data_IF_495508905019
#
_entry.id   IF_495508905019
#
_cell.length_a   1.000
_cell.length_b   1.000
_cell.length_c   1.000
_cell.angle_alpha   90.00
_cell.angle_beta   90.00
_cell.angle_gamma   90.00
#
_symmetry.space_group_name_H-M   'P 1'
#
loop_
_entity.id
_entity.type
_entity.pdbx_description
1 polymer ?
#
# COMPACT_ATOMS: atom_id res chain seq x y z
N UNK A 1 11.74 -3.72 16.29
CA UNK A 1 11.45 -5.14 16.99
C UNK A 1 12.40 -4.44 18.23
N UNK A 2 11.69 -4.58 19.33
CA UNK A 2 12.05 -4.92 20.93
C UNK A 2 11.31 -5.69 21.54
N UNK A 3 11.80 -6.81 21.43
CA UNK A 3 11.82 -7.39 22.65
C UNK A 3 12.05 -6.85 23.90
N UNK A 4 11.05 -6.69 24.68
CA UNK A 4 11.07 -6.42 26.19
C UNK A 4 9.90 -6.83 26.91
N UNK A 5 10.54 -8.43 27.38
CA UNK A 5 9.82 -8.83 28.91
C UNK A 5 8.35 -8.94 28.88
N UNK A 6 7.78 -10.15 28.43
CA UNK A 6 6.52 -10.80 29.31
C UNK A 6 5.03 -10.02 28.97
N UNK A 7 5.26 -9.19 28.28
CA UNK A 7 3.57 -7.94 27.70
C UNK A 7 3.19 -8.62 26.61
N UNK A 8 1.88 -8.71 26.63
CA UNK A 8 0.96 -9.71 25.58
C UNK A 8 1.55 -8.20 24.53
N UNK A 9 2.14 -8.80 23.70
CA UNK A 9 2.10 -7.35 22.38
C UNK A 9 1.00 -7.64 21.95
N UNK A 10 0.67 -6.53 21.57
CA UNK A 10 -0.49 -6.05 21.65
C UNK A 10 -0.86 -5.81 19.58
N UNK A 11 -0.48 -7.00 19.34
CA UNK A 11 -0.83 -6.77 17.85
C UNK A 11 -1.12 -5.57 17.13
N UNK A 12 -0.51 -4.85 16.68
CA UNK A 12 -1.15 -3.39 15.67
C UNK A 12 -0.58 -2.19 16.32
N UNK A 13 -0.66 -1.14 16.33
CA UNK A 13 -0.18 0.22 16.67
C UNK A 13 -0.86 0.38 17.65
N UNK A 14 -0.29 0.65 19.20
CA UNK A 14 -0.12 0.60 20.69
C UNK A 14 -0.72 2.43 20.37
N UNK A 15 -1.00 2.58 21.64
CA UNK A 15 -1.51 4.30 22.28
C UNK A 15 0.06 4.77 22.12
N UNK A 16 1.13 4.37 22.78
CA UNK A 16 2.52 4.82 22.78
C UNK A 16 2.84 4.86 21.42
N UNK A 17 2.97 3.94 20.35
CA UNK A 17 3.47 4.39 19.04
C UNK A 17 2.70 5.17 18.44
N UNK A 18 1.31 6.19 18.37
CA UNK A 18 0.61 6.81 18.12
C UNK A 18 0.71 8.06 18.36
N UNK A 19 1.35 8.28 19.75
CA UNK A 19 2.08 9.62 20.43
C UNK A 19 3.25 9.88 19.51
N UNK A 20 4.10 8.40 19.86
CA UNK A 20 5.78 8.77 19.52
C UNK A 20 5.39 9.33 17.66
N UNK A 21 4.43 8.46 16.98
CA UNK A 21 4.19 9.32 15.28
C UNK A 21 4.34 10.48 15.45
N UNK A 22 2.62 10.59 16.16
CA UNK A 22 2.40 12.04 16.32
C UNK A 22 3.10 13.12 16.64
N UNK A 23 4.10 12.81 17.30
CA UNK A 23 5.40 13.79 17.79
C UNK A 23 6.53 13.79 16.87
N UNK A 24 6.88 12.83 16.21
CA UNK A 24 7.85 12.60 14.48
C UNK A 24 7.29 13.34 13.64
N UNK A 25 5.91 13.48 13.31
CA UNK A 25 5.22 14.28 12.03
C UNK A 25 5.20 15.59 12.65
N UNK A 26 5.07 16.12 13.85
CA UNK A 26 5.39 17.32 13.98
C UNK A 26 6.63 18.20 14.10
N UNK A 27 7.38 17.20 14.44
CA UNK A 27 8.65 17.34 14.44
C UNK A 27 9.40 17.87 12.66
N UNK A 28 9.12 17.06 12.19
CA UNK A 28 8.50 17.22 10.66
C UNK A 28 8.33 18.02 9.88
N UNK A 29 7.05 18.25 10.43
CA UNK A 29 6.47 19.69 9.81
C UNK A 29 7.16 21.19 10.19
N UNK A 30 7.51 20.92 11.66
CA UNK A 30 8.65 21.92 12.10
C UNK A 30 9.69 22.17 11.25
N UNK A 31 10.52 21.16 10.56
CA UNK A 31 11.37 21.04 9.96
C UNK A 31 10.87 21.52 8.83
N UNK A 32 10.42 21.11 8.06
CA UNK A 32 10.01 21.59 6.72
C UNK A 32 9.06 23.24 6.59
N UNK A 33 8.64 23.90 7.63
CA UNK A 33 8.15 24.88 7.37
C UNK A 33 9.46 26.41 8.24
N UNK A 34 10.49 25.56 9.25
CA UNK A 34 11.76 26.64 9.46
C UNK A 34 12.69 26.37 8.11
N UNK A 35 12.86 25.33 7.40
CA UNK A 35 13.88 25.81 6.33
C UNK A 35 13.37 25.72 5.24
N UNK A 36 14.27 26.67 4.12
CA UNK A 36 13.87 27.29 2.71
C UNK A 36 14.76 27.07 1.72
N UNK A 37 14.18 26.60 1.03
CA UNK A 37 15.23 26.21 -0.46
C UNK A 37 14.88 28.16 -1.31
N UNK A 38 15.92 28.45 -2.13
CA UNK A 38 16.38 29.78 -2.49
C UNK A 38 16.49 29.33 -3.90
N UNK A 39 15.54 30.19 -4.53
CA UNK A 39 15.93 30.12 -6.03
C UNK A 39 15.63 31.67 -6.91
N UNK A 40 16.72 32.08 -7.03
CA UNK A 40 17.32 33.00 -7.57
C UNK A 40 16.94 34.32 -6.07
N UNK A 41 15.83 35.08 -6.15
CA UNK A 41 15.39 36.05 -5.14
C UNK A 41 14.41 35.75 -4.30
N UNK A 42 13.88 34.24 -4.48
CA UNK A 42 12.48 34.15 -4.07
C UNK A 42 13.18 32.68 -3.18
N UNK A 43 12.88 33.23 -2.17
CA UNK A 43 13.10 31.69 -0.92
C UNK A 43 11.42 31.09 -0.16
N UNK A 44 11.52 29.63 -0.45
CA UNK A 44 10.03 28.88 -0.18
C UNK A 44 10.43 28.26 1.07
N UNK A 45 9.74 27.73 1.96
CA UNK A 45 9.68 27.17 2.73
C UNK A 45 9.66 25.59 2.26
N UNK A 46 10.44 24.47 2.82
CA UNK A 46 10.01 23.42 1.99
C UNK A 46 9.04 22.71 1.64
N UNK A 47 7.81 22.71 3.01
CA UNK A 47 6.95 22.55 3.19
C UNK A 47 6.04 22.52 2.10
N UNK A 48 6.43 23.92 0.98
CA UNK A 48 5.64 24.09 0.06
C UNK A 48 5.95 23.16 -1.18
N UNK A 49 6.88 22.44 -1.11
CA UNK A 49 7.16 21.26 -2.22
C UNK A 49 7.03 20.21 -1.33
N UNK A 50 7.02 19.48 0.13
CA UNK A 50 6.73 18.85 0.27
C UNK A 50 5.31 17.97 0.43
N UNK A 51 4.52 17.47 -0.06
CA UNK A 51 3.35 16.41 0.44
C UNK A 51 3.56 15.41 0.70
N UNK A 52 2.35 14.84 1.49
CA UNK A 52 2.02 13.35 1.71
C UNK A 52 0.62 13.25 2.73
N UNK A 53 0.07 11.88 2.51
CA UNK A 53 -1.38 11.94 2.98
C UNK A 53 -1.53 12.53 4.05
N UNK A 54 -0.20 13.01 4.86
CA UNK A 54 -0.33 13.41 6.23
C UNK A 54 0.02 15.46 6.27
N UNK A 55 0.77 15.38 5.57
CA UNK A 55 1.11 16.55 6.06
C UNK A 55 -0.12 17.57 5.13
N UNK A 56 0.05 17.22 3.65
CA UNK A 56 -0.86 17.70 2.72
C UNK A 56 -1.75 17.05 2.22
N UNK A 57 -3.30 16.63 2.85
CA UNK A 57 -3.84 15.08 1.70
C UNK A 57 -4.36 15.55 1.14
N UNK A 58 -5.45 16.67 1.09
CA UNK A 58 -5.82 17.54 -0.43
C UNK A 58 -4.63 17.68 -1.66
N UNK A 59 -4.24 18.09 -1.58
CA UNK A 59 -2.84 17.99 -2.65
C UNK A 59 -2.50 16.68 -2.95
N UNK A 60 -2.40 15.75 -1.65
CA UNK A 60 -1.72 14.44 -1.99
C UNK A 60 -2.80 13.89 -2.71
N UNK A 61 -4.14 14.27 -2.59
CA UNK A 61 -5.29 13.33 -3.10
C UNK A 61 -5.32 13.70 -4.60
N UNK A 62 -5.55 15.02 -4.57
CA UNK A 62 -5.82 15.88 -6.12
C UNK A 62 -4.91 14.96 -6.88
N UNK A 63 -3.20 15.21 -6.65
CA UNK A 63 -2.08 14.48 -7.77
C UNK A 63 -2.42 12.89 -7.97
N UNK A 64 -2.88 11.95 -6.97
CA UNK A 64 -3.40 10.91 -6.96
C UNK A 64 -4.34 10.96 -8.07
N UNK A 65 -5.38 11.44 -8.16
CA UNK A 65 -6.39 11.92 -8.56
C UNK A 65 -5.36 12.29 -10.24
N UNK A 66 -5.02 13.21 -9.99
CA UNK A 66 -4.49 13.36 -11.68
C UNK A 66 -3.64 12.38 -12.23
N UNK A 67 -2.49 11.81 -11.88
CA UNK A 67 -1.95 10.72 -11.78
C UNK A 67 -2.74 9.11 -12.68
N UNK A 68 -3.85 9.15 -11.97
CA UNK A 68 -4.85 7.78 -12.35
C UNK A 68 -5.67 8.52 -13.20
N UNK A 69 -6.15 9.31 -13.16
CA UNK A 69 -6.99 10.35 -15.01
C UNK A 69 -5.45 10.30 -15.70
N UNK A 70 -4.48 10.49 -15.95
CA UNK A 70 -3.73 10.32 -16.96
C UNK A 70 -3.19 9.36 -17.24
N UNK A 71 -2.91 8.19 -16.38
CA UNK A 71 -3.61 7.16 -17.25
C UNK A 71 -4.27 6.28 -17.60
N UNK A 72 -5.49 6.88 -17.06
CA UNK A 72 -6.95 6.37 -17.72
C UNK A 72 -7.12 6.60 -18.80
N UNK A 73 -6.24 8.22 -19.33
CA UNK A 73 -6.16 8.51 -20.47
C UNK A 73 -5.58 8.07 -21.56
N UNK A 74 -4.19 7.86 -21.08
CA UNK A 74 -3.10 6.92 -21.71
C UNK A 74 -3.61 5.85 -22.15
N UNK A 75 -4.18 4.92 -21.53
CA UNK A 75 -4.49 3.47 -21.57
C UNK A 75 -5.63 3.52 -22.46
N UNK A 76 -6.45 4.70 -22.34
CA UNK A 76 -7.29 4.70 -23.91
C UNK A 76 -7.13 5.16 -25.07
N UNK A 77 -5.90 6.01 -24.87
CA UNK A 77 -5.37 6.30 -26.04
C UNK A 77 -4.65 5.40 -27.07
N UNK A 78 -4.28 4.59 -26.37
CA UNK A 78 -3.56 3.06 -26.59
C UNK A 78 -4.17 1.87 -26.54
N UNK A 79 -5.63 1.63 -26.32
CA UNK A 79 -6.22 0.92 -26.22
C UNK A 79 -6.13 -0.54 -25.43
N UNK A 80 -5.36 0.38 -24.42
CA UNK A 80 -5.01 -0.87 -23.07
C UNK A 80 -6.20 -1.18 -22.17
N UNK A 81 -6.31 -2.38 -21.51
CA UNK A 81 -7.44 -2.84 -20.52
C UNK A 81 -7.14 -2.64 -19.19
N UNK A 82 -7.88 -2.19 -18.19
CA UNK A 82 -7.99 -2.21 -17.12
C UNK A 82 -7.67 -3.65 -16.55
N UNK A 83 -6.66 -3.96 -15.39
CA UNK A 83 -6.66 -5.46 -14.72
C UNK A 83 -6.58 -4.88 -13.14
N UNK A 84 -7.63 -4.75 -12.40
CA UNK A 84 -7.77 -4.38 -10.90
C UNK A 84 -7.56 -6.04 -10.17
N UNK A 85 -6.43 -5.84 -9.25
CA UNK A 85 -6.69 -6.83 -8.29
C UNK A 85 -5.98 -5.87 -6.92
N UNK A 86 -6.71 -7.37 -5.69
CA UNK A 86 -6.43 -6.62 -4.41
C UNK A 86 -5.87 -8.00 -3.78
N UNK A 87 -4.58 -7.89 -3.55
CA UNK A 87 -3.66 -9.20 -2.95
C UNK A 87 -3.73 -8.92 -1.29
N UNK A 88 -4.46 -10.13 -0.44
CA UNK A 88 -4.37 -9.73 0.97
C UNK A 88 -3.48 -10.77 1.43
N UNK A 89 -2.74 -11.12 2.58
CA UNK A 89 -1.83 -12.15 3.27
C UNK A 89 -2.67 -12.61 3.65
N UNK A 90 -2.35 -14.36 3.72
CA UNK A 90 -2.59 -15.45 4.45
C UNK A 90 -3.23 -15.08 6.12
N UNK A 91 -4.04 -16.00 6.33
CA UNK A 91 -4.65 -15.57 7.38
C UNK A 91 -3.87 -16.01 8.72
N UNK A 92 -2.47 -16.78 8.46
CA UNK A 92 -1.66 -16.68 9.47
C UNK A 92 -1.08 -15.19 10.25
N UNK A 93 -0.87 -14.19 9.11
CA UNK A 93 -0.53 -12.74 9.33
C UNK A 93 -1.78 -12.31 10.03
N UNK A 94 -2.74 -13.07 10.12
CA UNK A 94 -3.75 -11.59 11.14
C UNK A 94 -4.39 -12.39 12.41
N UNK A 95 -4.03 -11.19 13.07
CA UNK A 95 -4.21 -11.49 14.56
C UNK A 95 -5.49 -11.68 14.86
N UNK A 96 -6.67 -11.14 13.88
CA UNK A 96 -8.42 -11.00 13.90
C UNK A 96 -8.95 -11.42 12.98
N UNK A 97 -9.82 -12.11 13.02
CA UNK A 97 -10.91 -12.66 11.89
C UNK A 97 -12.08 -11.66 11.80
N UNK A 98 -12.82 -11.05 11.28
CA UNK A 98 -14.26 -11.31 11.56
C UNK A 98 -15.56 -12.28 10.71
N UNK A 99 -16.44 -12.55 12.49
CA UNK A 99 -17.41 -13.12 12.24
C UNK A 99 -18.67 -12.67 11.62
N UNK A 100 -19.66 -13.18 11.01
CA UNK A 100 -20.96 -12.65 11.06
C UNK A 100 -21.34 -13.24 11.84
N UNK A 101 -22.30 -11.93 12.39
CA UNK A 101 -23.24 -12.21 13.07
C UNK A 101 -24.88 -12.48 13.10
N UNK A 102 -25.48 -12.97 13.45
CA UNK A 102 -27.16 -13.76 12.85
C UNK A 102 -28.16 -12.32 12.35
N UNK A 103 -27.93 -11.49 13.20
CA UNK A 103 -28.29 -9.94 12.96
C UNK A 103 -27.67 -8.86 11.91
N UNK A 104 -26.98 -9.67 10.86
CA UNK A 104 -26.41 -9.28 9.70
C UNK A 104 -24.92 -8.62 10.20
N UNK A 105 -24.73 -8.00 11.01
CA UNK A 105 -23.59 -7.46 11.75
C UNK A 105 -21.87 -8.79 11.90
N UNK A 106 -21.22 -7.44 12.05
CA UNK A 106 -19.86 -8.26 12.18
C UNK A 106 -19.20 -8.33 13.26
N UNK A 107 -18.83 -9.07 13.74
CA UNK A 107 -18.04 -8.94 15.16
C UNK A 107 -16.14 -9.63 14.43
N UNK A 108 -15.20 -8.84 15.14
CA UNK A 108 -14.09 -9.12 15.52
C UNK A 108 -13.64 -9.87 16.57
N UNK A 109 -13.02 -11.04 16.15
CA UNK A 109 -12.14 -12.36 17.10
C UNK A 109 -11.14 -12.62 17.21
N UNK A 110 -10.53 -13.07 17.79
CA UNK A 110 -9.04 -13.68 17.92
C UNK A 110 -9.38 -14.37 16.69
N UNK A 111 -7.98 -14.65 16.30
CA UNK A 111 -7.63 -15.41 14.82
C UNK A 111 -6.72 -17.11 15.37
N UNK A 112 -7.11 -18.29 15.59
CA UNK A 112 -6.80 -19.17 15.89
C UNK A 112 -5.66 -19.45 15.36
N UNK A 113 -5.40 -19.09 14.06
CA UNK A 113 -4.56 -19.48 12.68
C UNK A 113 -3.29 -18.63 12.45
N UNK A 114 -3.68 -17.45 13.76
CA UNK A 114 -2.51 -16.23 13.48
C UNK A 114 -1.35 -17.31 14.18
N UNK A 115 0.04 -16.64 13.23
CA UNK A 115 1.26 -17.11 14.16
C UNK A 115 1.95 -15.98 14.70
N UNK A 116 2.33 -15.92 15.87
CA UNK A 116 2.84 -14.64 16.13
C UNK A 116 4.71 -14.78 16.34
N UNK A 117 4.65 -14.09 15.35
CA UNK A 117 6.79 -14.64 15.26
C UNK A 117 7.36 -13.21 14.11
N UNK A 118 8.19 -13.30 13.50
CA UNK A 118 8.52 -12.49 12.96
C UNK A 118 8.99 -12.29 11.50
N UNK A 119 8.53 -13.95 11.11
CA UNK A 119 8.08 -14.08 9.78
C UNK A 119 6.57 -13.59 9.60
N UNK A 120 5.86 -13.43 10.38
CA UNK A 120 4.30 -13.52 10.16
C UNK A 120 4.11 -11.81 10.79
N UNK A 121 4.96 -10.96 10.98
CA UNK A 121 4.83 -9.45 11.57
C UNK A 121 4.37 -8.68 10.20
N UNK A 122 3.66 -7.71 10.64
CA UNK A 122 3.03 -6.34 9.61
C UNK A 122 4.32 -6.32 8.79
N UNK A 123 5.40 -6.20 8.59
CA UNK A 123 6.62 -5.60 8.00
C UNK A 123 6.51 -6.85 6.97
N UNK A 124 6.60 -8.13 7.59
CA UNK A 124 7.09 -9.40 7.02
C UNK A 124 5.96 -9.64 6.26
N UNK A 125 4.86 -9.45 6.23
CA UNK A 125 3.94 -10.00 5.32
C UNK A 125 3.87 -8.28 4.15
N UNK A 126 4.19 -6.75 5.00
CA UNK A 126 3.92 -5.99 3.53
C UNK A 126 4.97 -6.39 2.70
N UNK A 127 5.97 -6.56 3.15
CA UNK A 127 7.34 -7.03 2.12
C UNK A 127 7.29 -8.57 1.37
N UNK A 128 6.51 -9.48 1.67
CA UNK A 128 6.00 -10.60 1.09
C UNK A 128 5.16 -9.92 0.14
N UNK A 129 3.88 -8.98 0.56
CA UNK A 129 3.17 -8.10 -0.90
C UNK A 129 3.58 -7.70 -2.16
N UNK A 130 5.09 -7.10 -1.48
CA UNK A 130 5.80 -6.23 -2.70
C UNK A 130 6.77 -7.59 -3.19
N UNK A 131 7.24 -8.62 -2.79
CA UNK A 131 7.93 -9.53 -3.45
C UNK A 131 7.09 -9.98 -4.05
N UNK A 132 5.47 -10.49 -4.12
CA UNK A 132 4.71 -10.73 -5.03
C UNK A 132 4.83 -10.01 -6.34
N UNK A 133 4.26 -8.55 -6.12
CA UNK A 133 4.37 -7.65 -7.49
C UNK A 133 5.37 -7.98 -7.82
N UNK A 134 6.78 -7.55 -7.57
CA UNK A 134 7.80 -7.37 -8.23
C UNK A 134 8.12 -9.18 -8.90
N UNK A 135 7.73 -10.39 -8.39
CA UNK A 135 7.27 -11.07 -8.98
C UNK A 135 6.72 -11.49 -10.53
N UNK A 136 5.62 -10.85 -10.42
CA UNK A 136 4.38 -10.18 -11.31
C UNK A 136 4.92 -9.93 -12.53
N UNK A 137 5.47 -8.80 -12.26
CA UNK A 137 6.24 -7.64 -13.08
C UNK A 137 7.26 -8.25 -14.04
N UNK A 138 7.95 -8.94 -12.99
CA UNK A 138 9.21 -9.95 -13.70
C UNK A 138 9.14 -11.21 -14.10
N UNK A 139 7.68 -11.29 -14.33
CA UNK A 139 7.18 -12.56 -15.03
C UNK A 139 7.25 -12.26 -16.83
N UNK A 140 8.06 -13.27 -17.52
CA UNK A 140 7.97 -13.57 -18.94
C UNK A 140 6.65 -12.48 -19.45
N UNK A 141 5.60 -13.39 -19.54
CA UNK A 141 4.27 -12.51 -19.94
C UNK A 141 4.36 -11.01 -19.50
N UNK A 142 4.75 -10.44 -18.64
CA UNK A 142 4.60 -8.92 -18.50
C UNK A 142 6.16 -8.22 -19.49
N UNK A 143 6.93 -9.11 -19.23
CA UNK A 143 7.82 -8.46 -19.84
C UNK A 143 8.03 -8.68 -21.49
N UNK A 144 7.15 -9.81 -21.97
CA UNK A 144 6.74 -9.31 -23.44
C UNK A 144 6.02 -8.15 -23.87
N UNK A 145 5.14 -7.08 -23.04
CA UNK A 145 4.52 -6.34 -23.44
C UNK A 145 5.56 -5.05 -23.72
N UNK A 146 5.52 -4.19 -24.53
CA UNK A 146 6.08 -3.14 -24.88
C UNK A 146 6.46 -2.36 -23.24
N UNK A 147 7.28 -2.21 -23.17
CA UNK A 147 7.08 -0.86 -21.72
C UNK A 147 6.95 0.25 -21.99
N UNK A 148 6.21 1.08 -22.62
CA UNK A 148 5.39 1.87 -22.91
C UNK A 148 3.70 1.47 -22.50
N UNK A 149 3.77 0.42 -22.90
CA UNK A 149 2.43 -0.28 -22.27
C UNK A 149 2.10 -0.99 -21.35
N UNK A 150 3.16 -0.95 -20.25
CA UNK A 150 3.27 -1.41 -18.84
C UNK A 150 2.99 -0.21 -18.30
N UNK A 151 1.59 -0.11 -17.87
CA UNK A 151 1.15 1.19 -17.30
C UNK A 151 0.70 0.68 -15.82
N UNK A 152 1.37 0.81 -14.78
CA UNK A 152 0.07 0.52 -13.65
C UNK A 152 0.13 1.25 -12.27
N UNK A 153 0.10 1.12 -11.17
CA UNK A 153 0.06 1.78 -9.68
C UNK A 153 -0.71 0.76 -8.63
N UNK A 154 0.20 0.93 -7.37
CA UNK A 154 0.10 -0.38 -6.66
C UNK A 154 -0.37 0.78 -5.23
N UNK A 155 -1.48 0.67 -4.65
CA UNK A 155 -1.49 1.21 -3.29
C UNK A 155 -1.42 0.40 -2.18
N UNK A 156 -1.11 0.52 -1.01
CA UNK A 156 -1.49 -0.09 0.28
C UNK A 156 -2.27 0.39 0.90
N UNK A 157 -3.28 -0.33 1.14
CA UNK A 157 -4.56 -0.18 2.83
C UNK A 157 -4.29 -0.87 3.50
N UNK A 158 -4.26 -0.27 5.16
CA UNK A 158 -4.21 -0.88 6.23
C UNK A 158 -5.56 -1.46 6.53
N UNK A 159 -5.92 -2.87 7.41
CA UNK A 159 -6.77 -4.05 8.07
C UNK A 159 -6.78 -3.06 9.61
N UNK A 160 -7.78 -3.28 9.79
CA UNK A 160 -7.91 -3.00 11.27
C UNK A 160 -7.08 -3.55 12.51
N UNK A 161 -6.34 -4.33 12.14
CA UNK A 161 -5.39 -5.37 12.76
C UNK A 161 -4.14 -4.83 12.76
N UNK A 162 -3.75 -3.81 11.25
CA UNK A 162 -2.28 -3.63 11.39
C UNK A 162 -2.08 -4.13 10.37
N UNK A 163 -2.45 -5.48 9.37
CA UNK A 163 -1.97 -6.16 8.51
C UNK A 163 -2.34 -5.03 7.11
N UNK A 164 -1.59 -5.51 6.24
CA UNK A 164 -1.87 -5.09 4.53
C UNK A 164 -2.73 -5.75 3.91
N UNK A 165 -3.03 -5.16 2.67
CA UNK A 165 -4.01 -5.34 1.39
C UNK A 165 -2.70 -4.13 0.64
N UNK A 166 -2.67 -4.72 -0.63
CA UNK A 166 -1.95 -4.40 -1.57
C UNK A 166 -3.05 -4.22 -3.14
N UNK A 167 -3.39 -3.49 -3.32
CA UNK A 167 -4.20 -3.28 -4.52
C UNK A 167 -3.13 -2.73 -5.92
N UNK A 168 -3.47 -3.59 -6.51
CA UNK A 168 -3.19 -3.02 -8.04
C UNK A 168 -4.23 -3.18 -9.08
N UNK A 169 -3.68 -1.67 -10.22
CA UNK A 169 -4.41 -1.21 -11.27
C UNK A 169 -3.41 -1.43 -11.83
N UNK A 170 -3.40 -2.30 -13.39
CA UNK A 170 -2.27 -2.20 -14.28
C UNK A 170 -3.52 -2.12 -15.66
N UNK A 171 -2.86 -1.49 -16.74
CA UNK A 171 -3.47 -1.26 -17.79
C UNK A 171 -2.69 -2.38 -18.77
N UNK A 172 -2.90 -2.85 -19.27
CA UNK A 172 -2.38 -3.86 -20.58
C UNK A 172 -2.93 -4.14 -21.78
N UNK A 173 -2.20 -4.38 -22.77
CA UNK A 173 -2.71 -4.68 -24.20
C UNK A 173 -3.68 -6.04 -23.75
N UNK A 174 -4.80 -6.03 -25.13
CA UNK A 174 -6.10 -6.97 -24.94
C UNK A 174 -5.49 -8.46 -24.95
N UNK A 175 -4.63 -8.59 -25.99
CA UNK A 175 -4.51 -9.80 -25.98
C UNK A 175 -3.51 -10.17 -24.96
N UNK A 176 -2.64 -9.69 -23.85
CA UNK A 176 -1.90 -9.82 -22.90
C UNK A 176 -3.05 -9.84 -21.54
N UNK A 177 -4.08 -9.22 -21.95
CA UNK A 177 -5.08 -9.84 -20.12
C UNK A 177 -5.09 -11.04 -20.34
N UNK A 178 -5.64 -11.99 -20.49
CA UNK A 178 -6.15 -13.33 -19.86
C UNK A 178 -4.44 -13.75 -19.27
N UNK A 179 -3.50 -13.57 -20.13
CA UNK A 179 -1.99 -14.34 -19.60
C UNK A 179 -1.42 -13.81 -18.64
N UNK A 180 -1.68 -12.54 -18.57
CA UNK A 180 -1.14 -11.60 -17.38
C UNK A 180 -2.11 -12.40 -15.76
N UNK A 181 -3.49 -12.18 -16.27
CA UNK A 181 -4.49 -12.49 -15.12
C UNK A 181 -4.51 -14.12 -14.67
N UNK A 182 -4.09 -14.66 -15.66
CA UNK A 182 -3.20 -16.42 -15.18
C UNK A 182 -2.18 -16.26 -14.16
N UNK A 183 -1.00 -15.77 -14.83
CA UNK A 183 -0.17 -15.18 -13.93
C UNK A 183 -0.32 -14.86 -12.40
N UNK A 184 -1.11 -13.73 -12.39
CA UNK A 184 -1.78 -12.90 -11.00
C UNK A 184 -1.69 -14.27 -10.71
N UNK A 185 -2.61 -15.40 -11.21
CA UNK A 185 -3.84 -16.03 -10.12
C UNK A 185 -2.60 -17.44 -9.69
N UNK A 186 -1.37 -17.44 -10.80
CA UNK A 186 -0.25 -18.54 -10.45
C UNK A 186 0.23 -18.24 -9.29
N UNK A 187 0.70 -16.95 -9.03
CA UNK A 187 1.69 -16.35 -8.33
C UNK A 187 1.04 -16.02 -6.97
N UNK A 188 -0.09 -15.88 -6.60
CA UNK A 188 -1.35 -15.58 -5.71
C UNK A 188 -1.41 -16.95 -4.98
N UNK A 189 -1.50 -17.73 -5.51
CA UNK A 189 -1.73 -19.29 -5.06
C UNK A 189 -0.61 -19.55 -4.16
#
# INVERSE_FOLDING_TARGET
>A
CFHILGILIMYGITKEDKIFLSERLKLQQKFLDENFVSFDDVALPLSSFYFSSWHNPARYIAELNTRVSSMEQYASDRNLEPIFCVFTLPSVYHCKRSIKLKNGGYRLVRNENFIDDEEHSICAGAHRLQLLIRSIMNSVVVREIPSEDRCYITTKEPHKDGTCHLNLLFFVPVEFKERVIHIIKKRFI
#
